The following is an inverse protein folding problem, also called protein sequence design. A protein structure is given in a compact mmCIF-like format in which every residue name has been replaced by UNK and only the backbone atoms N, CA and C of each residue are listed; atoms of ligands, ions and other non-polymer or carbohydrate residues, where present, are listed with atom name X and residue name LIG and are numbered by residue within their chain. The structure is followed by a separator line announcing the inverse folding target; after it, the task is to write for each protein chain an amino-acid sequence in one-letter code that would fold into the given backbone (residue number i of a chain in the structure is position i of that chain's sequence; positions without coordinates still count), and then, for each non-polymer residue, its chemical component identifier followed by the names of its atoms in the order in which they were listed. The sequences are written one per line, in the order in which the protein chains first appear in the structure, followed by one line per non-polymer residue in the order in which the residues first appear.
data_IF_025352900905
#
_entry.id   IF_025352900905
#
_cell.length_a   1.000
_cell.length_b   1.000
_cell.length_c   1.000
_cell.angle_alpha   90.00
_cell.angle_beta   90.00
_cell.angle_gamma   90.00
#
_symmetry.space_group_name_H-M   'P 1'
#
loop_
_entity.id
_entity.type
_entity.pdbx_description
1 polymer ?
#
# COMPACT_ATOMS: atom_id res chain seq x y z
N UNK A 1 4.82 18.25 -4.05
CA UNK A 1 3.90 17.91 -3.78
C UNK A 1 2.83 18.01 -2.94
N UNK A 2 3.29 18.25 -1.82
CA UNK A 2 2.28 19.41 -0.92
C UNK A 2 1.23 20.22 -1.56
N UNK A 3 1.86 21.10 -2.37
CA UNK A 3 1.42 22.14 -3.33
C UNK A 3 0.12 21.67 -4.43
N UNK A 4 0.21 21.05 -4.88
CA UNK A 4 -0.18 20.14 -6.19
C UNK A 4 -1.63 19.43 -5.24
N UNK A 5 -1.80 19.11 -3.59
CA UNK A 5 -2.69 18.36 -3.32
C UNK A 5 -3.62 19.40 -3.07
N UNK A 6 -2.96 20.75 -1.92
CA UNK A 6 -3.82 21.58 -1.68
C UNK A 6 -4.96 22.41 -2.77
N UNK A 7 -3.94 22.19 -4.49
CA UNK A 7 -5.12 22.76 -5.44
C UNK A 7 -6.12 22.10 -5.91
N UNK A 8 -6.40 20.61 -5.78
CA UNK A 8 -7.05 19.90 -6.41
C UNK A 8 -7.82 19.07 -5.98
N UNK A 9 -8.18 19.54 -4.16
CA UNK A 9 -9.02 19.29 -3.36
C UNK A 9 -10.23 20.10 -3.23
N UNK A 10 -11.19 20.05 -3.46
CA UNK A 10 -12.20 21.65 -2.81
C UNK A 10 -12.55 20.79 -1.39
N UNK A 11 -12.04 21.93 -0.51
CA UNK A 11 -12.26 22.05 0.80
C UNK A 11 -13.45 21.07 1.83
N UNK A 12 -14.10 20.66 0.99
CA UNK A 12 -15.35 20.20 1.28
C UNK A 12 -15.51 18.64 1.43
N UNK A 13 -14.37 18.01 0.97
CA UNK A 13 -14.19 16.71 0.76
C UNK A 13 -13.74 15.82 1.65
N UNK A 14 -12.93 16.74 2.64
CA UNK A 14 -11.98 16.03 3.55
C UNK A 14 -12.64 16.18 4.71
N UNK A 15 -12.72 15.70 5.89
CA UNK A 15 -13.20 15.78 7.37
C UNK A 15 -11.88 15.43 7.98
N UNK A 16 -11.31 16.77 8.14
CA UNK A 16 -10.35 17.00 9.49
C UNK A 16 -9.16 15.85 9.16
N UNK A 17 -9.18 14.21 9.79
CA UNK A 17 -8.15 14.13 9.83
C UNK A 17 -7.06 13.08 9.31
N UNK A 18 -7.57 12.62 8.39
CA UNK A 18 -6.67 12.32 7.28
C UNK A 18 -5.63 13.22 6.59
N UNK A 19 -6.17 14.39 6.41
CA UNK A 19 -6.12 15.13 5.02
C UNK A 19 -4.55 15.70 5.18
N UNK A 20 -3.75 15.25 6.31
CA UNK A 20 -2.28 15.66 6.35
C UNK A 20 -1.35 14.17 6.28
N UNK A 21 -2.06 13.10 6.03
CA UNK A 21 -1.25 11.69 5.93
C UNK A 21 -0.61 11.37 4.29
N UNK A 22 0.62 11.30 4.59
CA UNK A 22 1.01 10.60 3.10
C UNK A 22 -0.05 9.84 2.63
N UNK A 23 -0.75 9.46 1.41
CA UNK A 23 -1.65 8.37 0.79
C UNK A 23 -1.16 6.81 1.18
N UNK A 24 0.10 7.14 1.30
CA UNK A 24 0.73 5.45 1.42
C UNK A 24 0.78 5.09 2.78
N UNK A 25 0.35 5.77 3.53
CA UNK A 25 -0.12 5.82 5.31
C UNK A 25 -1.12 5.34 5.45
N UNK A 26 -2.47 5.73 4.35
CA UNK A 26 -3.61 5.97 4.96
C UNK A 26 -4.38 3.74 5.29
N UNK A 27 -3.73 3.16 4.26
CA UNK A 27 -3.74 1.88 4.54
C UNK A 27 -3.93 1.03 6.04
N UNK A 28 -2.40 1.63 6.70
CA UNK A 28 -2.33 1.08 8.12
C UNK A 28 -2.95 2.31 9.00
N UNK A 29 -3.01 3.26 8.79
CA UNK A 29 -3.96 4.25 9.59
C UNK A 29 -5.59 3.55 9.67
N UNK A 30 -6.32 3.23 8.63
CA UNK A 30 -7.35 2.63 8.40
C UNK A 30 -7.62 1.33 9.41
N UNK A 31 -6.32 0.15 9.09
CA UNK A 31 -6.88 -0.74 9.42
C UNK A 31 -6.22 -0.61 11.21
N UNK A 32 -5.49 -0.07 11.49
CA UNK A 32 -4.85 0.26 12.96
C UNK A 32 -6.02 0.92 13.77
N UNK A 33 -7.13 1.77 13.05
CA UNK A 33 -8.53 2.70 13.42
C UNK A 33 -9.54 1.48 13.91
N UNK A 34 -9.75 0.36 12.62
CA UNK A 34 -10.80 -0.65 12.50
C UNK A 34 -9.95 -1.64 13.97
N UNK A 35 -8.91 -1.98 14.21
CA UNK A 35 -8.71 -2.91 15.04
C UNK A 35 -8.97 -2.28 16.84
N UNK A 36 -8.32 -1.13 16.76
CA UNK A 36 -8.83 -0.17 18.26
C UNK A 36 -10.42 -0.37 18.18
N UNK A 37 -11.36 0.09 17.31
CA UNK A 37 -12.55 -0.15 17.18
C UNK A 37 -12.95 -1.83 18.02
N UNK A 38 -12.31 -2.52 17.62
CA UNK A 38 -12.39 -4.04 18.23
C UNK A 38 -11.89 -4.43 19.73
N UNK A 39 -11.19 -2.71 19.88
CA UNK A 39 -10.66 -3.21 21.27
C UNK A 39 -9.21 -4.20 21.35
N UNK A 40 -8.68 -4.77 20.53
CA UNK A 40 -7.45 -5.65 20.82
C UNK A 40 -6.38 -4.80 21.37
N UNK A 41 -5.50 -5.22 22.30
CA UNK A 41 -4.67 -5.15 22.36
C UNK A 41 -3.60 -4.63 21.27
N UNK A 42 -2.84 -3.43 20.98
CA UNK A 42 -2.12 -3.13 19.73
C UNK A 42 -0.50 -3.31 20.00
N UNK A 43 0.25 -3.55 19.12
CA UNK A 43 1.73 -3.59 18.64
C UNK A 43 1.83 -2.77 17.31
N UNK A 44 2.38 -1.58 17.25
CA UNK A 44 2.76 -1.04 16.11
C UNK A 44 4.24 -0.87 16.00
N UNK A 45 4.84 -1.46 14.92
CA UNK A 45 6.31 -1.67 13.74
C UNK A 45 5.95 -0.64 12.84
N UNK A 46 7.45 0.35 13.29
CA UNK A 46 7.15 0.84 11.76
C UNK A 46 7.01 0.47 10.56
N UNK A 47 6.58 1.14 9.24
CA UNK A 47 6.63 0.70 8.13
C UNK A 47 5.14 0.21 7.95
N UNK A 48 4.30 0.54 8.58
CA UNK A 48 2.88 0.47 8.57
C UNK A 48 2.76 -1.25 8.99
N UNK A 49 3.23 -1.41 9.92
CA UNK A 49 3.22 -3.13 10.30
C UNK A 49 2.35 -3.03 11.87
N UNK A 50 0.95 -3.72 12.04
CA UNK A 50 0.48 -3.85 13.19
C UNK A 50 -0.10 -5.15 13.59
N UNK A 51 0.28 -5.51 15.53
CA UNK A 51 -0.14 -6.93 15.36
C UNK A 51 -1.39 -6.46 16.38
N UNK A 52 -2.43 -7.27 15.98
CA UNK A 52 -3.15 -7.42 17.18
C UNK A 52 -3.61 -8.31 18.24
N UNK A 53 -3.16 -8.42 19.33
CA UNK A 53 -3.21 -9.88 20.36
C UNK A 53 -4.94 -9.66 20.71
N UNK A 54 -5.16 -11.43 20.36
CA UNK A 54 -6.19 -11.77 21.04
C UNK A 54 -6.05 -12.48 22.10
N UNK A 55 -7.39 -12.54 22.94
CA UNK A 55 -7.57 -12.79 24.44
C UNK A 55 -7.95 -14.44 24.36
N UNK A 56 -7.34 -15.15 23.60
CA UNK A 56 -7.47 -16.82 23.59
C UNK A 56 -5.82 -17.30 23.41
N UNK A 57 -4.64 -15.90 23.73
CA UNK A 57 -3.33 -16.14 24.47
C UNK A 57 -2.27 -15.73 23.34
N UNK A 58 -1.11 -16.07 23.60
CA UNK A 58 -0.08 -15.39 23.15
C UNK A 58 0.39 -15.51 21.68
N UNK A 59 0.15 -16.99 21.00
CA UNK A 59 -0.06 -17.28 19.99
C UNK A 59 -1.31 -16.96 19.04
N UNK A 60 -2.30 -16.26 19.56
CA UNK A 60 -4.04 -15.72 18.94
C UNK A 60 -3.36 -14.29 18.57
N UNK A 61 -2.83 -13.91 17.26
CA UNK A 61 -2.56 -13.15 16.81
C UNK A 61 -2.95 -12.12 15.45
N UNK A 62 -3.56 -11.17 15.30
CA UNK A 62 -3.92 -10.70 13.55
C UNK A 62 -2.73 -9.63 13.63
N UNK A 63 -2.00 -9.85 12.46
CA UNK A 63 -1.08 -9.13 11.66
C UNK A 63 -1.82 -8.30 10.39
N UNK A 64 -1.05 -6.97 10.18
CA UNK A 64 -1.10 -6.57 9.42
C UNK A 64 0.08 -5.85 8.84
N UNK A 65 0.54 -5.71 7.08
CA UNK A 65 1.49 -5.07 7.08
C UNK A 65 1.02 -3.80 5.45
N UNK A 66 1.18 -2.68 5.86
CA UNK A 66 0.81 -1.93 4.71
C UNK A 66 -1.25 -1.91 4.35
N UNK A 67 -2.02 -2.32 5.16
CA UNK A 67 -2.95 -2.85 5.17
C UNK A 67 -3.24 -4.26 4.47
N UNK A 68 -2.19 -4.92 4.57
CA UNK A 68 -1.97 -6.64 3.75
C UNK A 68 -2.37 -7.21 4.99
N UNK A 69 -3.56 -8.00 4.80
CA UNK A 69 -3.44 -8.91 6.14
C UNK A 69 -2.92 -10.17 6.38
N UNK A 70 -2.15 -10.89 7.57
CA UNK A 70 -1.46 -11.57 7.64
C UNK A 70 -1.62 -13.37 7.02
N UNK A 71 -3.00 -13.18 6.85
CA UNK A 71 -3.57 -14.59 5.70
C UNK A 71 -3.26 -14.86 4.68
N UNK A 72 -2.57 -13.49 3.85
CA UNK A 72 -2.17 -13.44 2.82
C UNK A 72 -0.72 -14.09 2.73
N UNK A 73 -0.67 -15.35 1.97
CA UNK A 73 0.37 -15.86 2.40
C UNK A 73 1.73 -15.38 1.01
N UNK A 74 2.97 -15.54 1.88
CA UNK A 74 4.29 -14.80 1.26
C UNK A 74 4.56 -15.06 0.05
N UNK A 75 4.56 -16.49 -0.48
CA UNK A 75 3.99 -16.72 -1.94
C UNK A 75 3.21 -15.57 -2.45
N UNK A 76 1.70 -15.83 -2.39
CA UNK A 76 1.17 -14.76 -2.75
C UNK A 76 1.84 -13.54 -2.94
N UNK A 77 2.19 -12.43 -2.12
CA UNK A 77 2.65 -11.32 -2.13
C UNK A 77 4.11 -11.28 -3.25
N UNK A 78 5.01 -12.16 -3.10
CA UNK A 78 5.88 -12.45 -3.92
C UNK A 78 5.61 -12.15 -5.29
N UNK A 79 4.25 -12.98 -5.76
CA UNK A 79 4.26 -12.99 -7.04
C UNK A 79 3.64 -11.97 -7.58
N UNK A 80 2.96 -11.16 -6.66
CA UNK A 80 2.42 -9.47 -7.02
C UNK A 80 3.38 -9.16 -7.28
N UNK A 81 4.61 -8.32 -6.11
CA UNK A 81 5.43 -7.82 -6.12
C UNK A 81 6.46 -8.00 -7.53
N UNK A 82 6.75 -8.53 -8.22
CA UNK A 82 7.17 -9.24 -9.68
C UNK A 82 6.11 -8.87 -10.54
N UNK A 83 6.66 -7.91 -11.26
CA UNK A 83 5.17 -7.85 -12.20
C UNK A 83 5.59 -8.58 -13.68
N UNK A 84 7.16 -9.40 -13.96
CA UNK A 84 6.95 -10.23 -14.48
C UNK A 84 6.60 -11.61 -14.46
N UNK A 85 6.57 -12.10 -13.13
CA UNK A 85 5.85 -13.42 -12.88
C UNK A 85 4.64 -13.31 -13.02
N UNK A 86 3.97 -11.92 -12.52
CA UNK A 86 2.44 -11.91 -12.01
C UNK A 86 1.74 -11.56 -13.60
N UNK A 87 2.49 -11.05 -14.62
CA UNK A 87 2.50 -10.78 -16.16
C UNK A 87 2.00 -12.61 -16.62
N UNK A 88 3.06 -13.44 -16.51
CA UNK A 88 3.18 -14.25 -17.04
C UNK A 88 2.01 -15.40 -16.40
N UNK A 89 1.69 -15.20 -14.99
CA UNK A 89 0.63 -15.73 -14.38
C UNK A 89 -0.11 -15.72 -14.97
N UNK A 90 -0.65 -14.25 -15.05
CA UNK A 90 -2.30 -13.77 -15.58
C UNK A 90 -2.22 -14.49 -17.07
N UNK A 91 -0.81 -14.21 -17.74
CA UNK A 91 -1.50 -14.85 -19.28
C UNK A 91 -1.77 -16.16 -19.37
N UNK A 92 -0.80 -17.14 -18.59
CA UNK A 92 -1.09 -18.69 -18.59
C UNK A 92 -2.56 -18.91 -18.24
N UNK A 93 -3.34 -17.93 -17.51
CA UNK A 93 -4.59 -17.85 -17.41
C UNK A 93 -5.32 -16.76 -18.55
N UNK A 94 -5.07 -17.24 -19.31
CA UNK A 94 -6.06 -16.93 -20.48
C UNK A 94 -6.25 -14.73 -20.75
N UNK A 95 -5.79 -14.31 -19.16
CA UNK A 95 -6.58 -12.99 -19.14
C UNK A 95 -5.34 -12.15 -20.17
N UNK A 96 -5.66 -10.93 -20.63
CA UNK A 96 -5.72 -10.39 -21.55
C UNK A 96 -4.52 -9.01 -20.47
N UNK A 97 -3.43 -8.92 -20.53
CA UNK A 97 -2.50 -7.88 -20.37
C UNK A 97 -2.18 -7.07 -21.71
N UNK A 98 -1.64 -6.05 -21.22
CA UNK A 98 -0.76 -5.46 -22.11
C UNK A 98 0.30 -5.86 -22.86
N UNK A 99 0.82 -5.72 -24.51
CA UNK A 99 2.27 -6.36 -24.90
C UNK A 99 2.98 -5.54 -24.33
N UNK A 100 3.97 -6.29 -23.81
CA UNK A 100 5.09 -5.77 -23.25
C UNK A 100 6.06 -7.16 -22.81
N UNK A 101 7.49 -6.08 -22.42
CA UNK A 101 8.75 -7.20 -22.61
C UNK A 101 9.49 -6.16 -21.59
N UNK A 102 10.46 -6.80 -20.58
CA UNK A 102 11.06 -6.71 -19.85
C UNK A 102 12.51 -6.33 -20.44
N UNK A 103 13.52 -5.29 -20.06
CA UNK A 103 14.63 -5.11 -20.24
C UNK A 103 15.92 -5.06 -19.26
N UNK A 104 16.78 -5.12 -19.38
CA UNK A 104 18.16 -4.32 -18.81
C UNK A 104 18.43 -2.92 -18.91
N UNK A 105 19.10 -2.35 -18.41
CA UNK A 105 19.39 -0.98 -18.47
C UNK A 105 20.57 -0.87 -19.53
N UNK A 106 21.24 -2.20 -19.82
CA UNK A 106 22.15 -2.02 -20.49
C UNK A 106 21.41 -2.71 -22.03
N UNK A 107 20.29 -2.87 -22.12
CA UNK A 107 19.60 -3.07 -23.41
C UNK A 107 18.86 -2.29 -24.19
N UNK A 108 19.57 -1.13 -24.63
CA UNK A 108 19.49 -0.04 -25.17
C UNK A 108 18.85 0.01 -26.45
N UNK A 109 19.71 -0.49 -27.35
CA UNK A 109 19.24 -1.01 -28.74
C UNK A 109 17.95 -2.27 -29.18
N UNK A 110 17.61 -3.10 -27.85
CA UNK A 110 16.68 -3.80 -28.35
C UNK A 110 15.50 -3.37 -27.41
N UNK A 111 15.65 -2.24 -26.65
CA UNK A 111 14.32 -1.48 -26.10
C UNK A 111 13.75 -0.90 -27.24
N UNK A 112 14.62 0.30 -27.55
CA UNK A 112 14.15 1.18 -29.00
C UNK A 112 13.79 0.40 -29.96
N UNK A 113 14.20 -1.01 -30.84
CA UNK A 113 13.58 -1.59 -31.89
C UNK A 113 12.60 -2.43 -30.96
N UNK A 114 12.21 -2.88 -30.03
CA UNK A 114 10.74 -3.15 -29.22
C UNK A 114 10.16 -1.68 -29.23
N UNK A 115 10.41 -0.62 -29.21
CA UNK A 115 9.62 0.48 -28.73
C UNK A 115 8.61 0.90 -30.27
N UNK A 116 9.89 0.82 -31.46
CA UNK A 116 9.57 1.22 -32.79
C UNK A 116 8.48 -0.03 -33.39
N UNK A 117 8.28 -1.67 -32.78
CA UNK A 117 7.67 -2.44 -33.21
C UNK A 117 6.38 -2.22 -32.39
N UNK A 118 6.22 -2.03 -31.16
CA UNK A 118 4.76 -1.28 -30.33
C UNK A 118 4.14 0.02 -30.82
N UNK A 119 5.35 0.69 -30.76
CA UNK A 119 4.95 2.46 -31.02
C UNK A 119 4.64 2.67 -29.79
N UNK A 120 4.54 4.54 -29.86
CA UNK A 120 4.26 5.04 -28.57
C UNK A 120 2.34 5.71 -28.55
N UNK A 121 2.17 5.63 -27.83
CA UNK A 121 2.92 5.78 -26.18
C UNK A 121 3.21 4.37 -25.82
N UNK A 122 4.06 4.24 -24.74
CA UNK A 122 5.01 2.97 -24.10
C UNK A 122 4.20 3.37 -22.58
N UNK A 123 4.28 2.69 -21.63
CA UNK A 123 3.89 2.40 -20.50
C UNK A 123 5.04 1.87 -19.69
N UNK A 124 6.28 2.39 -19.11
CA UNK A 124 7.78 2.20 -18.52
C UNK A 124 6.91 1.99 -16.65
N UNK A 125 7.79 0.71 -16.28
CA UNK A 125 7.55 0.16 -15.40
C UNK A 125 8.60 -0.38 -14.86
N UNK A 126 8.86 -0.07 -13.51
CA UNK A 126 9.81 -0.94 -12.32
C UNK A 126 9.51 -2.56 -12.93
N UNK A 127 10.59 -3.88 -12.76
CA UNK A 127 10.23 -5.35 -13.06
C UNK A 127 9.72 -5.54 -11.50
N UNK A 128 10.24 -4.99 -10.64
CA UNK A 128 9.84 -5.13 -9.29
C UNK A 128 9.11 -4.05 -8.30
N UNK A 129 8.09 -4.17 -7.90
CA UNK A 129 6.94 -2.68 -7.88
C UNK A 129 7.92 -1.94 -6.64
N UNK A 130 8.56 -0.98 -6.54
CA UNK A 130 9.12 -0.16 -5.23
C UNK A 130 8.67 0.99 -5.19
N UNK A 131 9.10 1.76 -6.53
CA UNK A 131 9.10 3.56 -6.44
C UNK A 131 8.44 4.36 -7.48
N UNK A 132 8.34 3.79 -8.44
CA UNK A 132 7.77 4.82 -9.63
C UNK A 132 5.95 5.20 -9.38
N UNK A 133 5.58 4.47 -8.20
CA UNK A 133 4.36 4.32 -8.22
C UNK A 133 3.61 2.75 -9.20
N UNK A 134 2.38 2.94 -8.23
CA UNK A 134 1.71 1.76 -9.17
C UNK A 134 1.52 1.20 -10.49
N UNK A 135 1.48 2.80 -11.27
CA UNK A 135 1.22 2.67 -12.85
C UNK A 135 2.11 3.12 -13.41
N UNK A 136 3.11 2.88 -13.13
CA UNK A 136 4.53 3.20 -13.88
C UNK A 136 4.54 4.82 -14.27
N UNK A 137 5.14 4.32 -15.80
CA UNK A 137 5.12 6.39 -16.58
C UNK A 137 4.96 5.96 -17.95
N UNK A 138 3.57 7.00 -18.02
CA UNK A 138 3.34 6.91 -19.53
C UNK A 138 4.52 7.70 -20.33
N UNK A 139 5.42 7.25 -21.50
CA UNK A 139 6.19 7.83 -22.34
C UNK A 139 5.64 8.24 -23.50
N UNK A 140 5.56 8.98 -24.02
CA UNK A 140 5.02 9.24 -25.16
C UNK A 140 6.50 9.80 -26.70
N UNK A 141 7.95 9.65 -26.36
CA UNK A 141 8.48 10.06 -27.19
C UNK A 141 10.25 9.23 -27.08
N UNK A 142 10.98 9.23 -27.54
CA UNK A 142 12.31 9.07 -27.21
C UNK A 142 13.03 9.51 -26.20
N UNK A 143 12.66 10.83 -26.12
CA UNK A 143 13.52 11.90 -25.08
C UNK A 143 12.72 11.66 -23.70
N UNK A 144 11.36 11.11 -23.51
CA UNK A 144 10.68 11.25 -22.57
C UNK A 144 11.08 9.91 -22.12
N UNK A 145 11.51 8.94 -22.55
CA UNK A 145 12.08 7.38 -22.66
C UNK A 145 13.40 7.17 -21.86
N UNK A 146 14.37 8.38 -22.12
CA UNK A 146 15.77 8.34 -22.22
C UNK A 146 16.24 9.22 -20.53
N UNK A 147 14.67 10.03 -20.67
CA UNK A 147 14.82 10.56 -19.08
C UNK A 147 14.17 9.93 -17.65
N UNK A 148 12.75 8.86 -18.11
CA UNK A 148 12.54 7.87 -17.64
C UNK A 148 13.52 6.89 -17.01
N UNK A 149 14.25 6.25 -18.01
CA UNK A 149 15.33 4.65 -17.61
C UNK A 149 16.53 5.52 -16.84
N UNK A 150 16.84 6.89 -16.99
CA UNK A 150 17.76 7.73 -16.25
C UNK A 150 17.64 7.82 -14.52
N UNK A 151 16.29 8.25 -14.78
CA UNK A 151 15.74 8.39 -13.26
C UNK A 151 15.63 6.84 -12.33
N UNK A 152 15.19 5.84 -13.26
CA UNK A 152 15.01 4.63 -12.77
C UNK A 152 16.34 3.76 -12.29
N UNK A 153 17.39 4.01 -13.31
CA UNK A 153 18.86 3.55 -12.77
C UNK A 153 19.07 4.21 -11.36
N UNK A 154 18.74 5.69 -11.41
CA UNK A 154 19.24 6.28 -10.02
C UNK A 154 18.65 5.74 -8.83
N UNK A 155 17.57 5.69 -9.28
CA UNK A 155 16.92 4.72 -8.11
C UNK A 155 17.14 3.49 -7.76
N UNK A 156 17.50 2.57 -8.51
CA UNK A 156 18.03 1.42 -8.17
C UNK A 156 19.35 1.51 -7.35
N UNK A 157 20.19 1.94 -8.30
CA UNK A 157 20.99 2.47 -7.26
C UNK A 157 21.00 2.54 -5.91
N UNK A 158 20.21 3.51 -5.52
CA UNK A 158 20.32 3.61 -4.23
C UNK A 158 19.70 2.70 -3.36
N UNK A 159 19.02 2.01 -3.72
CA UNK A 159 18.15 0.53 -3.12
C UNK A 159 18.67 0.10 -3.06
N UNK A 160 19.72 -0.67 -3.74
CA UNK A 160 20.83 -1.78 -3.74
C UNK A 160 22.14 -0.98 -2.77
N UNK A 161 22.38 -0.08 -2.91
CA UNK A 161 23.67 0.64 -2.16
C UNK A 161 23.73 -0.08 -0.76
N UNK A 162 24.76 -0.40 -0.14
CA UNK A 162 24.75 -0.99 1.54
C UNK A 162 24.52 0.02 1.90
N UNK A 163 24.63 1.05 2.17
CA UNK A 163 23.67 2.20 2.92
C UNK A 163 22.15 2.37 2.74
N UNK A 164 21.65 1.60 1.78
CA UNK A 164 20.17 1.78 1.44
C UNK A 164 19.50 1.40 2.72
N UNK A 165 19.03 2.54 3.91
CA UNK A 165 18.40 2.40 5.02
C UNK A 165 17.65 1.04 4.94
N UNK A 166 17.69 0.36 6.21
CA UNK A 166 16.71 -0.84 6.09
C UNK A 166 15.15 -0.57 5.89
N UNK A 167 14.75 0.54 5.13
CA UNK A 167 13.35 1.27 4.80
C UNK A 167 12.94 0.03 3.97
N UNK A 168 13.24 -1.00 3.32
CA UNK A 168 12.78 -1.80 2.18
C UNK A 168 12.97 -3.47 2.97
N UNK A 169 13.30 -3.71 3.79
CA UNK A 169 13.71 -5.05 4.24
C UNK A 169 12.46 -6.08 4.38
N UNK A 170 11.73 -5.67 4.59
CA UNK A 170 10.63 -6.54 4.68
C UNK A 170 10.31 -6.80 3.10
N UNK A 171 9.60 -6.33 2.17
CA UNK A 171 9.35 -6.39 0.72
C UNK A 171 11.02 -6.40 -0.02
N UNK A 172 11.94 -6.50 0.58
CA UNK A 172 13.58 -6.36 -0.27
C UNK A 172 13.50 -8.29 -0.06
N UNK A 173 13.51 -8.95 0.77
CA UNK A 173 13.34 -10.39 1.27
C UNK A 173 12.79 -10.93 -0.24
N UNK A 174 11.67 -10.37 -0.97
CA UNK A 174 11.41 -10.70 -1.90
C UNK A 174 12.00 -10.04 -3.19
N UNK A 175 12.38 -9.08 -2.92
CA UNK A 175 13.33 -8.89 -3.98
C UNK A 175 14.97 -9.17 -4.24
N UNK A 176 15.10 -9.76 -2.99
CA UNK A 176 16.75 -10.15 -2.85
C UNK A 176 16.37 -12.03 -4.37
N UNK A 177 16.68 -11.67 -5.26
CA UNK A 177 17.49 -12.31 -5.99
C UNK A 177 18.89 -12.75 -5.59
N UNK A 178 19.36 -13.92 -5.03
CA UNK A 178 20.76 -13.46 -4.61
C UNK A 178 21.44 -13.49 -5.88
N UNK A 179 22.49 -12.62 -5.11
CA UNK A 179 24.00 -12.68 -5.94
C UNK A 179 24.48 -14.31 -5.51
N UNK A 180 24.17 -14.77 -6.83
CA UNK A 180 24.19 -16.30 -6.81
C UNK A 180 25.64 -16.14 -7.35
N UNK A 181 26.82 -16.35 -6.02
CA UNK A 181 28.26 -16.57 -6.18
C UNK A 181 28.41 -17.97 -7.00
N UNK A 182 29.10 -18.09 -8.26
CA UNK A 182 29.09 -19.13 -8.99
C UNK A 182 30.68 -19.93 -7.89
N UNK A 183 30.79 -21.31 -8.21
CA UNK A 183 32.06 -22.21 -7.49
C UNK A 183 34.07 -21.53 -7.43
N UNK A 184 33.47 -20.71 -8.95
CA UNK A 184 34.83 -19.88 -9.22
C UNK A 184 34.66 -18.55 -8.35
N UNK A 185 33.74 -17.96 -7.57
CA UNK A 185 33.97 -17.25 -6.35
C UNK A 185 33.52 -16.10 -7.84
N UNK A 186 32.47 -15.52 -8.63
CA UNK A 186 32.82 -15.50 -9.49
C UNK A 186 30.75 -14.69 -9.80
N UNK A 187 30.64 -13.40 -8.88
CA UNK A 187 28.78 -12.38 -8.75
C UNK A 187 28.29 -12.67 -9.78
N UNK A 188 27.46 -13.70 -9.86
CA UNK A 188 26.51 -13.11 -11.21
C UNK A 188 25.35 -12.52 -10.48
N UNK A 189 25.69 -11.03 -10.46
CA UNK A 189 24.72 -10.14 -10.44
C UNK A 189 23.39 -10.26 -11.15
N UNK A 190 22.33 -9.92 -11.07
CA UNK A 190 21.01 -10.91 -11.93
C UNK A 190 20.59 -9.38 -12.37
N UNK A 191 21.28 -8.74 -12.93
CA UNK A 191 21.01 -7.19 -13.69
C UNK A 191 19.95 -7.32 -14.77
N UNK A 192 19.76 -8.74 -15.22
CA UNK A 192 19.01 -8.79 -16.43
C UNK A 192 17.16 -8.52 -16.21
N UNK A 193 16.45 -7.58 -17.08
CA UNK A 193 15.07 -6.95 -16.57
C UNK A 193 14.61 -6.83 -15.41
N UNK A 194 15.55 -5.37 -15.32
CA UNK A 194 14.89 -4.18 -14.21
C UNK A 194 13.92 -3.65 -14.68
N UNK A 195 13.59 -2.95 -15.83
CA UNK A 195 12.06 -2.37 -16.18
C UNK A 195 11.44 -3.08 -16.98
N UNK A 196 10.04 -2.74 -17.37
CA UNK A 196 9.30 -3.57 -18.02
C UNK A 196 8.80 -2.06 -18.86
N UNK A 197 8.63 -2.54 -20.30
CA UNK A 197 8.02 -1.49 -21.49
C UNK A 197 6.64 -2.34 -21.88
N UNK A 198 5.65 -1.89 -21.80
CA UNK A 198 4.58 -2.09 -22.46
C UNK A 198 3.62 -1.31 -23.29
N UNK A 199 2.94 -1.45 -24.08
CA UNK A 199 1.66 -0.66 -24.96
C UNK A 199 0.84 -0.21 -23.99
N UNK A 200 0.53 1.13 -24.25
CA UNK A 200 -0.15 2.01 -23.87
C UNK A 200 -1.90 1.64 -23.88
N UNK A 201 -2.33 1.35 -23.49
CA UNK A 201 -4.01 0.29 -23.43
C UNK A 201 -4.70 1.69 -23.47
N UNK A 202 -5.21 2.46 -24.77
CA UNK A 202 -6.30 3.59 -24.07
C UNK A 202 -7.79 2.58 -23.65
N UNK A 203 -8.51 3.15 -23.47
CA UNK A 203 -9.70 3.47 -22.96
C UNK A 203 -10.35 3.41 -21.28
N UNK A 204 -11.30 3.41 -20.82
CA UNK A 204 -11.60 3.71 -19.24
C UNK A 204 -10.98 3.22 -18.60
N UNK A 205 -10.40 3.64 -17.46
CA UNK A 205 -9.38 3.48 -16.33
C UNK A 205 -10.47 2.93 -15.29
N UNK A 206 -10.33 1.54 -14.67
CA UNK A 206 -11.21 1.07 -13.51
C UNK A 206 -10.28 0.62 -12.48
N UNK A 207 -10.45 1.19 -11.34
CA UNK A 207 -9.92 0.09 -10.13
C UNK A 207 -10.87 -0.47 -9.48
N UNK A 208 -10.38 -1.66 -8.90
CA UNK A 208 -11.27 -2.66 -8.22
C UNK A 208 -10.50 -3.08 -7.10
N UNK A 209 -11.42 -2.77 -5.77
CA UNK A 209 -10.87 -3.56 -4.67
C UNK A 209 -11.49 -4.88 -4.32
N UNK A 210 -10.74 -5.55 -3.93
CA UNK A 210 -11.03 -6.66 -3.88
C UNK A 210 -10.68 -7.70 -2.35
N UNK A 211 -11.52 -7.63 -1.75
CA UNK A 211 -11.48 -8.04 -0.46
C UNK A 211 -12.01 -9.72 -0.26
N UNK A 212 -11.80 -10.59 -0.10
CA UNK A 212 -12.00 -11.90 0.43
C UNK A 212 -12.60 -12.48 -0.62
N UNK A 213 -11.93 -12.25 -1.92
CA UNK A 213 -12.48 -12.42 -3.33
C UNK A 213 -13.59 -12.04 -4.25
N UNK A 214 -14.19 -11.08 -3.32
CA UNK A 214 -15.49 -10.17 -3.67
C UNK A 214 -15.14 -8.62 -3.45
N UNK A 215 -15.39 -8.36 -4.91
CA UNK A 215 -15.69 -6.91 -5.43
C UNK A 215 -16.37 -6.13 -4.75
N UNK A 216 -15.49 -5.10 -3.40
CA UNK A 216 -16.22 -4.28 -2.31
C UNK A 216 -16.22 -3.00 -3.32
N UNK A 217 -15.46 -2.51 -4.30
CA UNK A 217 -15.49 -1.15 -4.79
C UNK A 217 -14.85 -1.08 -5.65
N UNK A 218 -15.61 -0.41 -6.85
CA UNK A 218 -14.98 -0.21 -7.94
C UNK A 218 -15.12 1.39 -8.65
N UNK A 219 -14.22 1.70 -8.64
CA UNK A 219 -13.29 3.16 -9.11
C UNK A 219 -13.21 3.44 -10.44
N UNK A 220 -13.87 4.76 -11.00
CA UNK A 220 -13.32 5.06 -12.59
C UNK A 220 -12.32 5.85 -12.02
N UNK A 221 -11.30 6.44 -13.09
CA UNK A 221 -10.43 7.57 -12.93
C UNK A 221 -11.06 8.62 -14.25
N UNK A 222 -11.98 9.64 -14.30
CA UNK A 222 -11.90 10.46 -15.17
C UNK A 222 -11.21 10.90 -16.36
N UNK A 223 -11.03 10.73 -17.71
CA UNK A 223 -10.10 11.38 -18.57
C UNK A 223 -10.62 12.58 -18.45
N UNK A 224 -9.35 13.42 -18.71
CA UNK A 224 -9.14 15.25 -19.52
C UNK A 224 -10.05 15.90 -18.16
N UNK A 225 -10.11 15.49 -17.17
CA UNK A 225 -10.78 16.70 -16.56
C UNK A 225 -9.90 17.38 -15.71
N UNK A 226 -8.88 17.04 -15.61
CA UNK A 226 -7.68 18.39 -14.73
C UNK A 226 -7.95 17.62 -13.03
N UNK A 227 -8.70 16.62 -12.47
CA UNK A 227 -9.22 15.96 -11.89
C UNK A 227 -8.46 14.77 -11.45
N UNK A 228 -7.68 14.66 -10.18
CA UNK A 228 -6.90 13.44 -10.19
C UNK A 228 -7.29 12.84 -9.33
N UNK A 229 -8.79 12.55 -8.90
CA UNK A 229 -9.72 11.74 -7.87
C UNK A 229 -10.32 10.43 -8.72
N UNK A 230 -10.66 10.07 -7.59
CA UNK A 230 -11.59 9.11 -8.87
C UNK A 230 -13.31 8.85 -8.16
N UNK A 231 -13.88 8.22 -9.05
CA UNK A 231 -15.30 8.14 -9.23
C UNK A 231 -15.46 6.71 -8.27
N UNK A 232 -16.72 6.86 -7.89
CA UNK A 232 -17.35 5.61 -7.02
C UNK A 232 -18.23 5.30 -8.45
N UNK A 233 -17.78 3.68 -9.17
CA UNK A 233 -18.72 3.04 -9.92
C UNK A 233 -19.98 2.82 -8.99
N UNK A 234 -21.54 2.72 -9.24
CA UNK A 234 -22.65 2.14 -8.68
C UNK A 234 -22.70 0.86 -8.78
N UNK A 235 -22.04 0.21 -9.61
CA UNK A 235 -22.52 -1.83 -9.65
C UNK A 235 -20.97 -2.42 -9.54
N UNK A 236 -20.29 -2.10 -8.70
CA UNK A 236 -18.93 -3.11 -8.74
C UNK A 236 -19.24 -4.54 -9.29
N UNK A 237 -19.88 -5.26 -8.74
CA UNK A 237 -20.32 -6.92 -8.97
C UNK A 237 -20.58 -7.38 -10.38
N UNK A 238 -20.99 -6.22 -11.37
CA UNK A 238 -19.68 -6.24 -12.40
C UNK A 238 -18.83 -7.17 -13.22
N UNK A 239 -18.02 -6.78 -11.81
CA UNK A 239 -16.15 -6.67 -12.06
C UNK A 239 -15.91 -8.02 -11.18
N UNK A 240 -16.79 -8.67 -10.94
CA UNK A 240 -17.09 -10.24 -9.88
C UNK A 240 -15.88 -11.14 -10.36
N UNK A 241 -16.76 -11.69 -11.58
CA UNK A 241 -16.04 -12.83 -12.39
C UNK A 241 -14.36 -12.28 -13.11
N UNK A 242 -13.91 -11.18 -13.08
CA UNK A 242 -12.79 -10.48 -13.50
C UNK A 242 -11.66 -10.51 -12.34
N UNK A 243 -12.49 -10.53 -11.30
CA UNK A 243 -11.48 -10.68 -9.63
C UNK A 243 -11.38 -11.99 -9.83
N UNK A 244 -12.48 -12.73 -9.75
CA UNK A 244 -12.13 -14.23 -9.58
C UNK A 244 -11.20 -14.75 -10.17
N UNK A 245 -11.12 -14.51 -11.87
CA UNK A 245 -10.12 -15.09 -12.62
C UNK A 245 -8.44 -14.64 -11.86
N UNK A 246 -8.59 -13.05 -11.67
CA UNK A 246 -7.18 -12.91 -11.23
C UNK A 246 -7.01 -13.28 -9.64
N UNK A 247 -7.43 -13.51 -9.28
CA UNK A 247 -7.55 -14.36 -7.99
C UNK A 247 -7.10 -16.10 -8.17
N UNK A 248 -7.82 -16.82 -8.98
CA UNK A 248 -7.23 -17.94 -9.77
C UNK A 248 -5.67 -18.22 -10.18
N UNK A 249 -5.69 -16.82 -11.08
CA UNK A 249 -4.27 -16.89 -11.09
C UNK A 249 -2.96 -16.03 -10.50
N UNK A 250 -3.06 -15.61 -9.24
CA UNK A 250 -2.74 -15.05 -8.22
C UNK A 250 -2.98 -15.62 -6.76
N UNK A 251 -3.08 -17.06 -6.58
CA UNK A 251 -3.56 -17.65 -5.55
C UNK A 251 -2.55 -17.16 -4.26
N UNK A 252 -2.92 -17.00 -3.06
CA UNK A 252 -2.16 -16.89 -2.01
C UNK A 252 -2.82 -15.28 -1.55
N UNK A 253 -3.23 -14.79 -1.78
CA UNK A 253 -3.68 -13.57 -1.46
C UNK A 253 -5.10 -12.60 -0.85
N UNK A 254 -5.55 -12.29 0.04
CA UNK A 254 -6.65 -11.76 0.68
C UNK A 254 -7.04 -10.62 -0.05
N UNK A 255 -6.52 -9.79 -0.51
CA UNK A 255 -7.11 -8.71 -0.51
C UNK A 255 -6.19 -8.23 -2.19
N UNK A 256 -7.03 -7.54 -2.85
CA UNK A 256 -6.12 -7.22 -4.14
C UNK A 256 -6.96 -5.39 -4.67
N UNK A 257 -5.45 -4.58 -5.38
CA UNK A 257 -6.31 -3.70 -6.22
C UNK A 257 -5.86 -4.36 -7.32
N UNK A 258 -6.87 -4.10 -8.18
CA UNK A 258 -7.07 -4.70 -9.78
C UNK A 258 -7.11 -3.27 -10.40
N UNK A 259 -6.19 -2.59 -11.51
CA UNK A 259 -6.38 -1.72 -12.76
C UNK A 259 -6.95 -2.59 -13.95
N UNK A 260 -8.23 -2.15 -14.53
CA UNK A 260 -8.51 -2.71 -15.64
C UNK A 260 -8.67 -1.42 -16.83
N UNK A 261 -8.16 -1.26 -17.75
CA UNK A 261 -8.89 -0.64 -18.75
C UNK A 261 -9.94 -1.61 -19.72
N UNK A 262 -11.04 -0.73 -19.52
CA UNK A 262 -12.50 -1.50 -20.21
C UNK A 262 -12.94 0.10 -21.78
N UNK A 263 -13.59 -0.49 -22.34
CA UNK A 263 -13.69 -0.12 -23.72
C UNK A 263 -14.91 0.98 -23.09
N UNK A 264 -15.86 0.58 -22.13
CA UNK A 264 -17.02 0.88 -21.64
C UNK A 264 -17.26 0.71 -20.07
N UNK A 265 -17.34 2.02 -19.02
CA UNK A 265 -17.91 1.47 -17.53
C UNK A 265 -19.03 0.93 -17.33
N UNK A 266 -20.22 1.55 -18.43
CA UNK A 266 -21.52 0.92 -18.19
C UNK A 266 -22.14 -0.39 -18.80
N UNK A 267 -21.19 -0.68 -19.59
CA UNK A 267 -21.37 -2.06 -20.26
C UNK A 267 -21.03 -3.43 -19.06
N UNK A 268 -21.57 -4.62 -19.52
CA UNK A 268 -21.36 -5.80 -19.15
C UNK A 268 -19.79 -6.51 -19.67
N UNK A 269 -19.24 -6.41 -18.20
CA UNK A 269 -17.39 -6.61 -18.36
C UNK A 269 -17.09 -8.16 -19.06
N UNK A 270 -18.29 -8.70 -18.66
CA UNK A 270 -18.14 -10.16 -19.57
C UNK A 270 -18.14 -10.23 -21.11
N UNK A 271 -18.48 -8.98 -21.58
CA UNK A 271 -18.60 -8.84 -23.52
C UNK A 271 -17.28 -7.80 -23.73
N UNK A 272 -16.81 -7.39 -23.02
CA UNK A 272 -15.98 -5.83 -23.34
C UNK A 272 -14.19 -6.63 -23.16
N UNK A 273 -13.52 -6.04 -24.01
CA UNK A 273 -11.84 -6.46 -23.62
C UNK A 273 -11.35 -5.59 -23.06
N UNK A 274 -11.62 -6.44 -21.65
CA UNK A 274 -11.49 -6.23 -20.57
C UNK A 274 -9.41 -6.49 -20.25
N UNK A 275 -8.42 -5.23 -20.29
CA UNK A 275 -7.29 -5.30 -20.41
C UNK A 275 -6.78 -5.32 -18.86
N UNK A 276 -6.07 -6.26 -18.30
CA UNK A 276 -5.62 -6.15 -16.29
C UNK A 276 -3.85 -5.68 -17.16
N UNK A 277 -3.52 -4.03 -16.22
CA UNK A 277 -2.69 -3.05 -16.40
C UNK A 277 -1.84 -3.02 -15.12
N UNK A 278 -2.31 -3.45 -14.17
CA UNK A 278 -2.11 -3.46 -12.61
C UNK A 278 -2.98 -4.37 -11.75
N UNK A 279 -1.75 -5.22 -10.90
CA UNK A 279 -2.65 -5.63 -9.97
C UNK A 279 -1.66 -5.67 -8.54
N UNK A 280 -2.15 -5.19 -7.43
CA UNK A 280 -1.23 -5.12 -6.14
C UNK A 280 -2.08 -5.71 -5.29
N UNK A 281 -1.09 -6.34 -3.83
CA UNK A 281 -1.95 -6.77 -2.81
C UNK A 281 -2.41 -5.44 -1.59
N UNK A 282 -1.83 -4.06 -2.33
CA UNK A 282 -2.19 -2.86 -1.36
C UNK A 282 -3.23 -2.95 -1.68
N UNK A 283 -4.51 -2.36 -0.95
CA UNK A 283 -5.66 -1.64 -2.01
C UNK A 283 -5.47 -0.18 -2.43
N UNK A 284 -4.86 0.30 -1.29
CA UNK A 284 -4.93 1.66 -1.73
C UNK A 284 -5.90 2.70 -1.35
N UNK A 285 -6.27 2.35 -0.26
CA UNK A 285 -7.87 2.78 0.13
C UNK A 285 -7.73 4.54 0.47
N UNK A 286 -6.96 5.50 0.26
CA UNK A 286 -6.72 6.61 0.06
C UNK A 286 -7.83 6.81 -1.23
N UNK A 287 -7.61 6.36 -1.90
CA UNK A 287 -8.07 6.32 -3.62
C UNK A 287 -9.89 6.49 -3.61
N UNK A 288 -10.38 5.45 -2.28
CA UNK A 288 -11.52 5.21 -1.88
C UNK A 288 -12.46 6.12 -0.55
N UNK A 289 -10.79 6.55 -0.11
CA UNK A 289 -11.34 7.80 1.01
C UNK A 289 -12.00 8.95 0.49
N UNK A 290 -11.40 9.51 -0.17
CA UNK A 290 -11.76 10.96 -1.36
C UNK A 290 -12.72 10.89 -1.74
N UNK A 291 -13.83 9.55 -2.53
CA UNK A 291 -14.90 10.19 -2.99
C UNK A 291 -15.84 9.32 -1.93
N UNK A 292 -15.44 8.63 -0.54
CA UNK A 292 -16.24 7.92 0.21
C UNK A 292 -15.40 7.39 1.61
N UNK A 293 -14.89 8.30 2.82
CA UNK A 293 -14.74 7.96 3.89
C UNK A 293 -15.31 6.68 4.67
N UNK A 294 -16.51 6.85 4.55
CA UNK A 294 -17.30 5.75 5.37
C UNK A 294 -17.05 4.53 4.54
N UNK A 295 -16.83 4.28 3.30
CA UNK A 295 -16.59 2.98 2.47
C UNK A 295 -15.22 2.67 2.64
N UNK A 296 -14.12 3.85 2.71
CA UNK A 296 -12.81 3.67 2.85
C UNK A 296 -12.88 2.49 4.70
N UNK A 297 -13.38 3.16 5.51
CA UNK A 297 -13.58 2.56 6.86
C UNK A 297 -14.13 1.31 6.85
N UNK A 298 -15.34 0.98 6.01
CA UNK A 298 -16.12 -0.41 6.06
C UNK A 298 -15.03 -1.08 5.10
N UNK A 299 -14.60 -1.00 4.31
CA UNK A 299 -13.67 -1.92 3.40
C UNK A 299 -12.54 -2.08 4.64
N UNK A 300 -11.74 -1.37 5.55
CA UNK A 300 -10.84 -1.57 6.43
C UNK A 300 -11.48 -2.47 7.73
N UNK A 301 -12.62 -2.08 8.03
CA UNK A 301 -13.25 -3.22 9.22
C UNK A 301 -13.86 -4.06 9.05
N UNK A 302 -14.25 -4.54 7.31
CA UNK A 302 -14.50 -6.20 6.50
C UNK A 302 -13.08 -7.00 7.07
N UNK A 303 -11.65 -6.02 6.33
CA UNK A 303 -10.43 -6.76 6.40
C UNK A 303 -10.27 -7.86 8.17
N UNK A 304 -10.48 -6.60 8.69
CA UNK A 304 -9.83 -6.47 10.15
C UNK A 304 -10.90 -8.14 10.60
N UNK A 305 -12.32 -7.80 10.35
CA UNK A 305 -13.15 -8.67 11.04
C UNK A 305 -13.14 -10.30 10.22
N UNK A 306 -12.68 -9.89 8.91
CA UNK A 306 -12.57 -11.43 8.53
C UNK A 306 -10.64 -12.20 8.93
N UNK A 307 -10.11 -11.44 9.11
CA UNK A 307 -8.80 -11.67 9.53
C UNK A 307 -8.84 -12.57 11.20
N UNK A 308 -9.37 -11.74 11.58
CA UNK A 308 -10.00 -12.01 13.18
C UNK A 308 -10.60 -13.32 13.15
N UNK A 309 -11.57 -13.41 12.22
CA UNK A 309 -12.40 -14.54 12.02
C UNK A 309 -11.48 -15.79 11.79
N UNK A 310 -10.84 -15.66 10.63
CA UNK A 310 -9.72 -16.33 10.39
C UNK A 310 -8.69 -17.37 11.12
N UNK A 311 -8.97 -16.50 12.25
CA UNK A 311 -7.98 -16.99 13.86
C UNK A 311 -9.63 -17.69 14.60
N UNK A 312 -9.95 -17.81 14.09
CA UNK A 312 -10.90 -18.33 14.92
C UNK A 312 -11.63 -17.46 16.64
N UNK A 313 -11.50 -16.16 16.26
CA UNK A 313 -11.99 -15.02 17.11
C UNK A 313 -13.01 -15.10 16.49
N UNK A 314 -14.52 -14.90 17.37
CA UNK A 314 -15.93 -14.49 17.40
C UNK A 314 -15.54 -12.88 17.79
N UNK A 315 -15.10 -11.91 16.76
CA UNK A 315 -15.33 -10.38 16.95
C UNK A 315 -16.61 -9.82 17.20
N UNK A 316 -17.09 -9.30 17.88
CA UNK A 316 -18.51 -8.70 18.72
C UNK A 316 -18.97 -7.95 17.60
N UNK A 317 -20.04 -8.73 16.50
CA UNK A 317 -20.30 -8.12 14.87
C UNK A 317 -20.81 -6.54 14.86
N UNK A 318 -20.86 -5.16 15.91
CA UNK A 318 -20.89 -4.08 15.53
C UNK A 318 -19.96 -3.07 16.27
N UNK A 319 -19.09 -3.74 15.02
CA UNK A 319 -18.31 -2.44 14.78
C UNK A 319 -18.85 -1.67 14.21
N UNK A 320 -19.30 -0.45 15.00
CA UNK A 320 -19.69 1.10 14.99
C UNK A 320 -18.90 1.76 13.37
N UNK A 321 -19.34 2.16 12.22
CA UNK A 321 -18.52 2.96 11.56
C UNK A 321 -18.31 4.13 12.29
N UNK A 322 -18.34 4.67 13.11
CA UNK A 322 -18.45 6.14 13.71
C UNK A 322 -17.39 6.13 14.83
N UNK A 323 -16.70 7.38 14.66
CA UNK A 323 -15.36 7.57 15.41
C UNK A 323 -15.75 7.17 17.08
N UNK A 324 -14.90 6.58 17.88
CA UNK A 324 -15.53 5.89 19.18
C UNK A 324 -14.76 6.69 19.62
N UNK A 325 -14.65 7.09 21.27
CA UNK A 325 -13.22 8.13 21.38
C UNK A 325 -12.68 6.59 22.65
N UNK A 326 -11.88 6.67 22.37
CA UNK A 326 -11.02 5.51 23.37
C UNK A 326 -10.14 6.33 24.09
N UNK A 327 -9.93 5.70 25.43
CA UNK A 327 -8.45 5.79 26.24
C UNK A 327 -7.55 5.06 26.08
N UNK A 328 -6.54 4.79 25.30
CA UNK A 328 -5.34 3.98 24.88
C UNK A 328 -4.19 4.07 26.29
N UNK A 329 -4.07 3.54 27.15
CA UNK A 329 -2.43 3.37 27.21
C UNK A 329 -1.31 2.67 26.16
N UNK A 330 -0.24 3.40 26.00
CA UNK A 330 1.02 3.14 25.27
C UNK A 330 2.21 3.25 25.91
N UNK A 331 2.68 2.33 25.77
CA UNK A 331 4.19 2.31 25.77
C UNK A 331 5.49 2.14 24.28
N UNK A 332 5.77 3.29 24.16
CA UNK A 332 6.77 3.32 23.16
C UNK A 332 8.21 2.51 23.36
N UNK A 333 8.94 1.91 22.76
CA UNK A 333 9.98 0.79 23.32
C UNK A 333 11.06 1.08 21.85
N UNK A 334 12.19 0.60 22.50
CA UNK A 334 13.43 0.74 21.72
C UNK A 334 14.07 1.99 21.03
N UNK A 335 13.66 3.20 21.96
CA UNK A 335 14.14 5.10 21.46
C UNK A 335 15.43 4.83 22.17
N UNK A 336 16.19 5.86 21.04
CA UNK A 336 17.69 5.65 21.59
C UNK A 336 17.93 6.98 22.62
N UNK A 337 16.56 8.12 22.74
CA UNK A 337 16.37 8.97 23.18
C UNK A 337 15.30 9.53 23.39
N UNK A 338 14.92 9.28 25.20
CA UNK A 338 13.76 9.70 25.35
C UNK A 338 13.41 11.03 25.61
N UNK A 339 14.42 11.74 25.76
CA UNK A 339 13.59 13.13 25.93
C UNK A 339 13.77 13.46 24.60
N UNK A 340 14.64 13.51 23.80
CA UNK A 340 14.08 14.11 22.59
C UNK A 340 13.01 13.74 21.79
N UNK A 341 12.25 12.51 22.16
CA UNK A 341 11.55 11.80 21.27
C UNK A 341 10.40 12.39 21.95
N UNK A 342 10.28 13.30 23.29
CA UNK A 342 9.05 13.53 24.22
C UNK A 342 9.19 14.81 23.89
N UNK A 343 10.16 15.87 23.54
CA UNK A 343 10.20 16.67 22.95
C UNK A 343 9.83 17.06 21.58
N UNK A 344 10.03 16.14 20.71
CA UNK A 344 9.13 16.37 19.06
C UNK A 344 8.09 15.81 18.89
N UNK A 345 7.45 14.84 20.18
CA UNK A 345 6.21 14.51 20.25
C UNK A 345 5.47 15.25 20.70
N UNK A 346 5.83 16.44 21.50
CA UNK A 346 4.85 17.61 22.24
C UNK A 346 4.96 18.65 21.06
N UNK A 347 5.92 18.85 20.33
CA UNK A 347 6.06 19.84 19.57
C UNK A 347 4.88 19.15 17.99
N UNK A 348 5.04 17.90 18.08
CA UNK A 348 4.03 17.46 16.59
C UNK A 348 2.79 17.50 17.44
N UNK A 349 2.39 17.13 18.41
CA UNK A 349 1.08 17.08 19.31
C UNK A 349 0.45 18.70 19.13
N UNK A 350 1.37 19.75 19.66
CA UNK A 350 1.06 21.11 19.45
C UNK A 350 0.86 21.59 18.32
N UNK A 351 1.03 21.05 17.09
CA UNK A 351 0.74 21.69 15.81
C UNK A 351 -0.51 20.46 15.15
N UNK A 352 -0.85 20.11 15.96
CA UNK A 352 -2.51 19.05 15.12
C UNK A 352 -3.49 19.62 16.54
N UNK A 353 -4.33 20.46 15.89
CA UNK A 353 -5.34 21.27 16.52
C UNK A 353 -6.36 19.64 16.85
N UNK A 354 -6.14 18.52 17.09
CA UNK A 354 -7.13 17.14 17.47
C UNK A 354 -7.90 17.23 18.25
N UNK A 355 -8.90 16.95 18.77
CA UNK A 355 -9.42 16.29 19.85
C UNK A 355 -8.69 15.24 20.60
N UNK A 356 -7.92 14.67 20.58
CA UNK A 356 -6.79 14.29 20.86
C UNK A 356 -6.25 14.57 22.19
N UNK A 357 -6.31 14.20 23.32
CA UNK A 357 -5.53 14.19 25.16
C UNK A 357 -4.29 13.34 25.01
N UNK A 358 -3.02 13.94 24.75
CA UNK A 358 -2.10 13.51 25.26
C UNK A 358 -1.21 12.97 26.63
N UNK A 359 -1.05 12.39 27.76
CA UNK A 359 -0.74 12.42 28.92
C UNK A 359 0.36 11.51 29.19
N UNK A 360 1.65 11.82 29.26
CA UNK A 360 2.99 10.95 29.60
C UNK A 360 2.47 10.57 31.22
N UNK A 361 3.28 9.31 31.29
CA UNK A 361 3.26 8.85 32.50
C UNK A 361 4.81 8.40 33.13
N UNK A 362 5.74 7.22 32.50
CA UNK A 362 6.51 7.13 32.70
C UNK A 362 7.66 7.11 31.82
N UNK A 363 8.78 7.31 32.28
CA UNK A 363 10.19 6.85 31.03
C UNK A 363 10.88 6.01 31.96
N UNK A 364 11.80 5.24 30.99
CA UNK A 364 13.11 4.62 31.43
C UNK A 364 13.77 4.14 30.66
N UNK A 365 14.72 5.66 30.74
CA UNK A 365 15.69 6.30 29.36
C UNK A 365 16.53 4.90 29.15
N UNK A 366 16.77 3.84 30.27
CA UNK A 366 17.89 3.11 30.49
C UNK A 366 17.79 1.96 29.42
N UNK A 367 16.22 1.90 29.50
CA UNK A 367 15.40 0.52 28.72
C UNK A 367 14.68 1.30 27.35
N UNK A 368 15.36 2.31 26.86
CA UNK A 368 15.23 3.35 26.11
C UNK A 368 13.00 3.35 25.94
N UNK A 369 12.29 3.39 26.96
CA UNK A 369 10.58 3.33 27.03
C UNK A 369 10.30 4.15 27.19
N UNK A 370 9.03 4.70 26.84
CA UNK A 370 8.63 5.94 27.05
C UNK A 370 6.74 5.45 27.34
N UNK A 371 5.65 5.64 28.49
CA UNK A 371 4.50 4.97 28.51
C UNK A 371 3.64 6.39 29.11
N UNK A 372 2.81 6.30 28.03
CA UNK A 372 1.72 7.80 28.02
C UNK A 372 0.03 7.21 27.23
N UNK A 373 -0.70 8.01 27.75
CA UNK A 373 -2.16 7.63 27.34
C UNK A 373 -2.53 8.44 26.47
N UNK A 374 -3.05 8.04 25.31
CA UNK A 374 -3.80 8.41 24.52
C UNK A 374 -5.63 8.99 24.83
N UNK A 375 -6.48 9.72 24.42
CA UNK A 375 -7.65 10.23 24.55
C UNK A 375 -8.09 10.83 23.38
N UNK A 376 -9.07 9.85 22.75
CA UNK A 376 -9.53 10.63 22.09
C UNK A 376 -10.38 9.98 21.04
N UNK A 377 -10.73 10.41 19.58
CA UNK A 377 -11.36 9.58 18.57
C UNK A 377 -10.68 8.13 18.30
N UNK A 378 -10.89 7.13 18.08
CA UNK A 378 -10.05 6.03 17.42
C UNK A 378 -9.80 6.32 16.04
N UNK A 379 -10.14 7.15 15.14
CA UNK A 379 -9.81 7.98 14.19
C UNK A 379 -7.87 8.69 14.14
N UNK A 380 -8.63 9.94 15.60
CA UNK A 380 -7.12 10.66 15.55
C UNK A 380 -5.97 9.65 16.76
N UNK A 381 -6.50 8.35 17.66
CA UNK A 381 -5.77 8.06 18.26
C UNK A 381 -4.62 7.10 17.01
N UNK A 382 -5.45 6.65 16.43
CA UNK A 382 -4.81 5.73 15.08
C UNK A 382 -4.05 7.00 14.33
N UNK A 383 -4.52 7.83 13.77
CA UNK A 383 -3.28 8.74 13.23
C UNK A 383 -2.19 9.12 13.33
N UNK A 384 -2.20 9.53 15.03
CA UNK A 384 -1.18 9.69 16.09
C UNK A 384 0.13 8.85 16.09
N UNK A 385 -0.44 7.37 16.29
CA UNK A 385 0.05 5.85 16.61
C UNK A 385 0.90 5.91 15.31
N UNK A 386 0.35 6.41 14.14
CA UNK A 386 1.14 5.70 12.80
C UNK A 386 1.81 6.69 12.45
N UNK A 387 1.73 8.18 12.60
CA UNK A 387 2.68 9.19 12.65
C UNK A 387 3.89 8.91 13.07
N UNK A 388 3.67 8.73 14.41
CA UNK A 388 5.02 8.06 15.63
C UNK A 388 5.71 6.85 14.65
N UNK A 389 5.07 5.86 14.51
CA UNK A 389 5.82 4.54 14.44
C UNK A 389 6.60 4.80 13.29
N UNK A 390 6.04 5.48 12.16
CA UNK A 390 6.19 5.53 10.95
C UNK A 390 7.74 6.96 10.73
N UNK A 391 7.92 7.36 12.31
CA UNK A 391 8.76 9.02 11.85
C UNK A 391 8.07 10.11 11.80
N UNK A 392 7.19 9.72 11.06
CA UNK A 392 6.30 11.62 10.35
C UNK A 392 6.11 12.38 11.88
N UNK A 393 6.74 13.31 11.28
CA UNK A 393 6.94 14.66 12.44
C UNK A 393 8.20 14.54 13.72
N UNK A 394 8.35 13.46 14.01
CA UNK A 394 9.32 13.21 14.79
C UNK A 394 11.10 11.81 14.07
N UNK A 395 12.20 12.90 14.62
CA UNK A 395 13.36 12.07 13.99
C UNK A 395 13.74 10.84 14.87
N UNK A 396 13.48 10.82 16.25
CA UNK A 396 13.34 9.54 17.36
C UNK A 396 12.54 8.99 16.71
N UNK A 397 12.23 7.58 16.54
CA UNK A 397 11.39 7.03 16.03
C UNK A 397 11.48 5.25 17.52
N UNK A 398 10.28 5.27 17.70
CA UNK A 398 10.49 4.08 18.23
C UNK A 398 10.65 2.72 17.49
N UNK A 399 11.66 1.92 18.20
CA UNK A 399 11.13 0.01 17.72
C UNK A 399 9.54 -0.13 17.68
N UNK A 400 9.29 -0.16 18.55
CA UNK A 400 7.71 -0.45 18.26
C UNK A 400 6.75 0.30 19.63
N UNK A 401 5.28 0.52 19.54
CA UNK A 401 4.48 0.82 20.64
C UNK A 401 3.50 -0.11 20.35
N UNK A 402 3.19 -0.42 21.50
CA UNK A 402 2.65 -1.98 22.15
C UNK A 402 1.46 -0.55 22.67
N UNK A 403 -0.16 -1.31 22.40
CA UNK A 403 -1.42 -0.34 22.86
C UNK A 403 -2.24 -1.36 23.44
N UNK A 404 -2.92 -1.04 24.44
CA UNK A 404 -3.29 -1.91 25.39
C UNK A 404 -4.44 -1.59 25.98
#
# INVERSE_FOLDING_TARGET
MKHLYEKLIPEKRYEGTYADFPSELIDGVLITEALLKIRLPLQLLPRQMVVGYLPSGPISSVGFTHGVPGSSSLAGVTFLSDRRVRRALLQKHGMKVPEGATFSYESKLEVVKYIRRIGYPVVIKEAMAQELGERGVVVNNAQEFDAVIKRLRVVDERMFSPQADYKNSAYAITGLLPTVTTEDGIELKNEKHRFLVEQHVPGNKVRLIVVHGSVVCALSKPENTGYDGYNLLKMPHRYQRVAEKVMDALPGVRTLCIDIVVDNTAGDVSEQQCCIVEVSERLHLHNVLFPSARLAKKIASSIVENEVSYVKFAAQKNMAFFNRSVTTPCKAKGLVDCDKFKEEVDKFYSTKNSGLVLEWQASDAIKGQMDFILKGGTSEVSSFLNSLSCGHGVSVRPMSIDVF
#
